data_IF_062676452789
#
_entry.id   IF_062676452789
#
_cell.length_a   1.000
_cell.length_b   1.000
_cell.length_c   1.000
_cell.angle_alpha   90.00
_cell.angle_beta   90.00
_cell.angle_gamma   90.00
#
_symmetry.space_group_name_H-M   'P 1'
#
loop_
_entity.id
_entity.type
_entity.pdbx_description
1 polymer ?
#
# COMPACT_ATOMS: atom_id res chain seq x y z
N UNK A 1 -7.10 -19.58 6.99
CA UNK A 1 -7.10 -18.20 6.99
C UNK A 1 -5.94 -17.78 8.25
N UNK A 2 -5.04 -16.68 7.98
CA UNK A 2 -4.30 -16.20 9.18
C UNK A 2 -5.37 -14.83 9.42
N UNK A 3 -5.43 -14.42 10.36
CA UNK A 3 -6.13 -12.93 10.65
C UNK A 3 -4.82 -12.38 11.80
N UNK A 4 -4.64 -11.35 11.65
CA UNK A 4 -3.73 -10.03 12.14
C UNK A 4 -4.77 -9.00 13.09
N UNK A 5 -4.26 -8.97 14.22
CA UNK A 5 -5.18 -8.09 15.08
C UNK A 5 -4.10 -6.83 15.09
N UNK A 6 -4.73 -5.52 15.27
CA UNK A 6 -3.74 -4.10 15.43
C UNK A 6 -4.38 -3.45 16.22
N UNK A 7 -3.65 -3.03 17.50
CA UNK A 7 -4.46 -2.11 17.80
C UNK A 7 -4.84 -0.72 17.65
N UNK A 8 -5.31 0.10 18.92
CA UNK A 8 -5.35 1.57 18.75
C UNK A 8 -3.81 1.87 19.03
N UNK A 9 -2.84 1.77 19.13
CA UNK A 9 -1.81 1.78 19.66
C UNK A 9 -0.41 1.31 18.46
N UNK A 10 -1.19 1.21 17.19
CA UNK A 10 -0.57 1.24 16.30
C UNK A 10 -0.88 2.06 15.00
N UNK A 11 0.46 2.92 14.89
CA UNK A 11 -0.01 3.42 13.25
C UNK A 11 -0.32 2.91 12.05
N UNK A 12 -1.52 3.29 11.46
CA UNK A 12 -1.88 2.42 10.34
C UNK A 12 -0.83 2.89 9.13
N UNK A 13 -0.40 4.62 8.93
CA UNK A 13 0.43 4.37 8.32
C UNK A 13 1.21 3.67 7.72
N UNK A 14 2.17 3.31 8.73
CA UNK A 14 3.50 2.72 9.20
C UNK A 14 3.03 1.01 8.69
N UNK A 15 1.60 0.77 9.40
CA UNK A 15 1.60 -0.92 9.06
C UNK A 15 1.38 -1.08 7.25
N UNK A 16 0.59 -0.12 6.85
CA UNK A 16 0.53 -0.05 5.19
C UNK A 16 1.72 0.27 4.94
N UNK A 17 2.42 0.81 5.12
CA UNK A 17 3.71 1.15 4.11
C UNK A 17 5.05 0.00 4.46
N UNK A 18 4.69 -0.71 5.53
CA UNK A 18 5.37 -2.10 5.90
C UNK A 18 4.88 -2.97 5.36
N UNK A 19 3.17 -3.56 5.33
CA UNK A 19 2.82 -4.02 4.38
C UNK A 19 2.99 -4.21 2.85
N UNK A 20 3.26 -3.20 2.26
CA UNK A 20 4.12 -2.76 1.16
C UNK A 20 5.43 -2.75 0.74
N UNK A 21 6.17 -2.47 1.61
CA UNK A 21 7.40 -2.85 1.30
C UNK A 21 7.70 -4.82 1.24
N UNK A 22 6.87 -5.71 1.91
CA UNK A 22 6.88 -7.04 1.86
C UNK A 22 6.36 -7.10 0.66
N UNK A 23 5.87 -6.32 -0.32
CA UNK A 23 5.30 -6.83 -1.73
C UNK A 23 6.30 -6.61 -2.71
N UNK A 24 7.07 -5.27 -2.26
CA UNK A 24 8.02 -4.77 -2.87
C UNK A 24 9.58 -5.83 -2.83
N UNK A 25 9.62 -6.22 -2.01
CA UNK A 25 10.57 -7.31 -1.92
C UNK A 25 10.30 -8.75 -2.40
N UNK A 26 9.02 -8.99 -1.87
CA UNK A 26 8.57 -10.26 -3.04
C UNK A 26 8.11 -10.47 -4.19
N UNK A 27 8.15 -8.76 -4.70
CA UNK A 27 7.83 -9.12 -5.88
C UNK A 27 9.08 -9.96 -6.78
N UNK A 28 8.35 -10.90 -7.70
CA UNK A 28 8.89 -11.61 -8.70
C UNK A 28 9.97 -11.13 -9.70
N UNK A 29 9.27 -9.87 -9.90
CA UNK A 29 10.01 -9.01 -10.87
C UNK A 29 9.34 -9.09 -12.29
N UNK A 30 8.28 -10.44 -12.78
CA UNK A 30 8.10 -10.97 -13.83
C UNK A 30 7.47 -9.29 -14.66
N UNK A 31 6.38 -8.82 -13.73
CA UNK A 31 5.26 -7.92 -14.34
C UNK A 31 5.46 -6.40 -13.94
N UNK A 32 6.03 -5.63 -15.07
CA UNK A 32 6.13 -4.29 -14.39
C UNK A 32 4.95 -3.94 -13.75
N UNK A 33 3.58 -3.61 -14.40
CA UNK A 33 2.68 -3.20 -13.08
C UNK A 33 2.76 -3.57 -11.44
N UNK A 34 3.40 -4.96 -11.04
CA UNK A 34 3.79 -5.14 -9.73
C UNK A 34 5.08 -4.69 -9.23
N UNK A 35 6.12 -4.92 -10.50
CA UNK A 35 7.72 -4.74 -9.87
C UNK A 35 7.77 -3.14 -9.58
N UNK A 36 7.60 -2.55 -10.64
CA UNK A 36 8.07 -0.68 -10.58
C UNK A 36 6.72 -0.26 -10.12
N UNK A 37 5.37 -0.87 -9.92
CA UNK A 37 4.39 -0.07 -8.98
C UNK A 37 4.69 0.00 -7.51
N UNK A 38 4.83 -1.57 -7.14
CA UNK A 38 4.95 -1.42 -5.57
C UNK A 38 6.30 -0.88 -4.98
N UNK A 39 7.18 -0.62 -6.17
CA UNK A 39 8.41 0.22 -5.20
C UNK A 39 8.44 1.73 -5.34
N UNK A 40 7.45 2.12 -7.14
CA UNK A 40 6.40 3.42 -6.43
C UNK A 40 5.48 3.85 -5.49
N UNK A 41 4.94 3.10 -5.30
CA UNK A 41 3.66 3.10 -4.44
C UNK A 41 4.72 2.93 -2.91
N UNK A 42 5.47 2.39 -2.58
CA UNK A 42 6.63 2.62 -1.46
C UNK A 42 6.96 3.99 -1.16
N UNK A 43 7.87 4.41 -2.07
CA UNK A 43 8.17 5.65 -2.21
C UNK A 43 7.65 6.79 -2.08
N UNK A 44 5.91 7.03 -2.45
CA UNK A 44 5.18 7.96 -2.83
C UNK A 44 4.49 7.69 -1.01
N UNK A 45 4.64 6.64 -0.56
CA UNK A 45 4.17 6.71 0.52
C UNK A 45 5.00 7.09 2.12
N UNK A 46 6.47 6.72 1.67
CA UNK A 46 7.62 8.05 2.50
C UNK A 46 7.26 9.02 2.81
N UNK A 47 6.60 9.38 1.64
CA UNK A 47 6.27 11.40 1.91
C UNK A 47 5.57 11.79 3.32
N UNK A 48 5.68 12.33 3.58
CA UNK A 48 4.50 12.99 4.27
C UNK A 48 3.11 13.24 4.19
N UNK A 49 3.01 13.64 2.66
CA UNK A 49 2.11 13.72 2.66
C UNK A 49 1.66 12.85 0.95
N UNK A 50 0.80 12.21 1.71
CA UNK A 50 0.30 11.60 0.27
C UNK A 50 -0.41 11.47 -1.05
N UNK A 51 -0.15 11.46 -1.95
CA UNK A 51 -0.86 11.24 -3.19
C UNK A 51 -1.98 10.95 -3.82
N UNK A 52 -3.02 11.17 -2.60
CA UNK A 52 -3.93 9.51 -3.09
C UNK A 52 -4.59 9.03 -4.12
N UNK A 53 -4.71 10.70 -4.84
CA UNK A 53 -5.38 10.08 -6.48
C UNK A 53 -4.48 9.38 -7.05
N UNK A 54 -3.20 9.70 -7.24
CA UNK A 54 -2.02 9.11 -7.46
C UNK A 54 -1.60 7.57 -7.03
N UNK A 55 -1.68 7.14 -6.00
CA UNK A 55 -1.69 6.14 -5.49
C UNK A 55 -3.40 5.45 -5.64
N UNK A 56 -4.65 5.72 -5.87
CA UNK A 56 -5.47 5.13 -6.43
C UNK A 56 -5.33 4.70 -7.70
N UNK A 57 -5.02 5.15 -8.46
CA UNK A 57 -5.02 5.18 -10.34
C UNK A 57 -3.45 4.12 -10.24
N UNK A 58 -2.70 4.37 -9.29
CA UNK A 58 -1.15 3.12 -9.44
C UNK A 58 -2.04 2.09 -9.50
N UNK A 59 -2.74 1.79 -7.85
CA UNK A 59 -3.31 0.88 -7.63
C UNK A 59 -4.07 0.11 -8.46
N UNK A 60 -4.67 0.74 -8.99
CA UNK A 60 -6.19 0.26 -10.08
C UNK A 60 -5.10 -0.43 -11.57
N UNK A 61 -4.20 0.14 -11.76
CA UNK A 61 -3.40 -0.41 -12.53
C UNK A 61 -2.69 -1.64 -12.27
N UNK A 62 -2.04 -1.91 -11.01
CA UNK A 62 -1.66 -3.11 -10.43
C UNK A 62 -2.53 -4.41 -10.44
N UNK A 63 -3.67 -3.91 -9.58
CA UNK A 63 -4.69 -4.86 -10.00
C UNK A 63 -5.41 -4.91 -10.73
N UNK A 64 -5.62 -4.67 -12.15
CA UNK A 64 -5.48 -4.46 -13.38
C UNK A 64 -4.80 -5.39 -14.28
N UNK A 65 -3.66 -5.57 -14.32
CA UNK A 65 -2.80 -5.38 -15.13
C UNK A 65 -1.36 -6.31 -14.53
N UNK A 66 -1.39 -6.81 -13.28
CA UNK A 66 -0.55 -7.91 -12.66
C UNK A 66 -0.71 -9.54 -13.16
N UNK A 67 0.13 -9.89 -13.48
CA UNK A 67 0.39 -11.58 -13.93
C UNK A 67 -0.52 -12.29 -12.83
N UNK A 68 -0.19 -12.05 -11.85
CA UNK A 68 -0.42 -13.27 -10.39
C UNK A 68 -1.33 -12.41 -9.25
N UNK A 69 -2.07 -13.12 -8.57
CA UNK A 69 -2.42 -12.63 -7.37
C UNK A 69 -1.89 -11.80 -6.57
N UNK A 70 -0.44 -12.22 -6.16
CA UNK A 70 0.40 -10.92 -5.65
C UNK A 70 0.61 -9.80 -6.27
N UNK A 71 0.60 -9.51 -6.85
CA UNK A 71 1.01 -8.58 -7.76
C UNK A 71 -0.64 -7.48 -7.89
N UNK A 72 -1.66 -8.78 -8.02
CA UNK A 72 -2.90 -7.88 -8.29
C UNK A 72 -3.58 -7.50 -6.60
N UNK A 73 -3.28 -8.17 -5.79
CA UNK A 73 -3.18 -8.13 -4.00
C UNK A 73 -2.34 -7.34 -2.87
N UNK A 74 -1.15 -6.85 -4.09
CA UNK A 74 -0.61 -6.06 -3.47
C UNK A 74 -1.15 -4.49 -3.10
N UNK A 75 -1.71 -3.97 -3.42
CA UNK A 75 -1.88 -2.43 -3.28
C UNK A 75 -3.09 -2.65 -2.57
N UNK A 76 -3.65 -3.75 -1.74
CA UNK A 76 -4.98 -3.95 -1.04
C UNK A 76 -4.56 -2.90 0.39
N UNK A 77 -3.08 -2.95 1.21
CA UNK A 77 -2.78 -2.63 1.94
C UNK A 77 -2.93 -0.93 2.52
N UNK A 78 -2.80 -0.07 0.97
CA UNK A 78 -2.75 1.03 0.64
C UNK A 78 -4.43 1.80 0.87
N UNK A 79 -5.03 0.71 -0.30
CA UNK A 79 -6.40 0.84 -0.52
C UNK A 79 -7.31 1.00 1.20
N UNK A 80 -6.93 -0.07 1.80
CA UNK A 80 -7.44 -0.49 3.11
C UNK A 80 -7.87 1.45 3.65
N UNK A 81 -6.20 1.54 4.03
CA UNK A 81 -6.00 2.80 4.84
C UNK A 81 -6.44 3.80 4.27
N UNK A 82 -6.07 4.14 2.98
CA UNK A 82 -7.40 5.58 2.59
C UNK A 82 -8.41 5.20 2.68
N UNK A 83 -9.29 4.53 2.57
CA UNK A 83 -10.79 4.13 3.12
C UNK A 83 -10.95 3.83 4.42
N UNK A 84 -10.28 3.52 5.49
CA UNK A 84 -10.59 3.35 6.60
C UNK A 84 -10.38 4.12 7.68
N UNK A 85 -9.53 4.82 7.34
CA UNK A 85 -7.93 5.57 8.37
C UNK A 85 -7.70 6.82 7.53
N UNK A 86 -8.69 7.10 6.57
CA UNK A 86 -8.55 8.76 5.75
C UNK A 86 -7.99 9.91 6.30
N UNK A 87 -8.38 9.57 7.69
CA UNK A 87 -8.03 11.09 8.78
C UNK A 87 -6.52 10.89 9.44
N UNK A 88 -6.34 9.93 10.19
CA UNK A 88 -4.81 9.45 10.28
C UNK A 88 -3.59 9.72 9.47
N UNK A 89 -4.10 9.29 8.30
CA UNK A 89 -3.20 9.83 7.24
C UNK A 89 -3.21 11.20 6.40
N UNK A 90 -4.05 11.63 6.67
CA UNK A 90 -4.10 13.32 6.33
C UNK A 90 -4.11 14.22 6.70
N UNK A 91 -3.60 14.16 8.57
CA UNK A 91 -3.31 14.82 9.80
C UNK A 91 -1.73 13.96 9.92
N UNK A 92 -0.60 14.20 10.06
CA UNK A 92 0.25 13.59 11.02
C UNK A 92 -0.02 13.47 11.86
N UNK A 93 -1.18 12.87 12.00
CA UNK A 93 -1.50 12.38 14.11
C UNK A 93 -1.05 11.78 14.55
N UNK A 94 -0.34 11.92 15.98
CA UNK A 94 0.60 11.00 16.49
C UNK A 94 0.18 10.00 17.52
N UNK A 95 -0.96 9.55 17.27
CA UNK A 95 -1.98 8.63 17.85
C UNK A 95 -1.71 7.70 18.54
#
# INVERSE_FOLDING_TARGET
AAVVVLSDADDMRDVALNLMRFFEDESCGQCTPCRAGTEKAVRLMEKPDWDIPLLEELSRVMMDASICGLGQAAPNPVLSVIRHFRDEIAAGDPS
#
